data_IF_108531269835
#
_entry.id   IF_108531269835
#
_cell.length_a   1.000
_cell.length_b   1.000
_cell.length_c   1.000
_cell.angle_alpha   90.00
_cell.angle_beta   90.00
_cell.angle_gamma   90.00
#
_symmetry.space_group_name_H-M   'P 1'
#
loop_
_entity.id
_entity.type
_entity.pdbx_description
1 polymer ?
#
# COMPACT_ATOMS: atom_id res chain seq x y z
N UNK A 1 10.28 35.12 1.25
CA UNK A 1 11.55 35.93 1.86
C UNK A 1 11.26 36.25 2.90
N UNK A 2 11.92 35.79 4.16
CA UNK A 2 11.78 36.36 5.62
C UNK A 2 12.08 37.62 5.77
N UNK A 3 12.93 38.32 4.78
CA UNK A 3 13.40 39.95 5.05
C UNK A 3 14.92 39.16 6.46
N UNK A 4 15.27 38.38 6.35
CA UNK A 4 16.39 38.23 7.49
C UNK A 4 17.50 38.59 6.50
N UNK A 5 18.78 38.67 7.11
CA UNK A 5 20.11 38.94 6.92
C UNK A 5 20.90 37.79 6.81
N UNK A 6 22.51 37.95 6.38
CA UNK A 6 22.86 36.75 5.87
C UNK A 6 23.98 36.24 7.45
N UNK A 7 23.64 37.58 7.99
CA UNK A 7 24.03 36.82 9.91
C UNK A 7 23.61 36.59 10.58
N UNK A 8 22.17 37.20 10.54
CA UNK A 8 20.75 36.54 10.99
C UNK A 8 20.93 35.07 10.96
N UNK A 9 20.99 34.41 9.86
CA UNK A 9 21.29 33.01 9.59
C UNK A 9 22.15 32.85 10.32
N UNK A 10 23.66 33.40 9.80
CA UNK A 10 24.68 32.55 10.05
C UNK A 10 24.40 32.29 11.73
N UNK A 11 24.27 33.26 12.09
CA UNK A 11 23.93 32.98 13.69
C UNK A 11 22.96 32.73 14.45
N UNK A 12 22.17 32.05 13.62
CA UNK A 12 20.87 31.23 14.19
C UNK A 12 21.37 30.00 13.86
N UNK A 13 22.45 29.67 13.33
CA UNK A 13 22.70 28.13 12.49
C UNK A 13 23.79 27.85 12.62
N UNK A 14 24.48 28.11 13.50
CA UNK A 14 25.99 28.61 13.74
C UNK A 14 26.99 27.79 13.17
N UNK A 15 26.92 28.86 12.31
CA UNK A 15 27.70 28.72 11.12
C UNK A 15 28.60 30.30 10.17
N UNK A 16 29.58 30.48 9.70
CA UNK A 16 29.98 31.80 9.24
C UNK A 16 29.00 32.65 8.39
N UNK A 17 29.00 33.90 8.57
CA UNK A 17 28.83 34.65 7.42
C UNK A 17 28.95 34.51 5.71
N UNK A 18 30.37 34.00 5.69
CA UNK A 18 30.90 33.68 4.35
C UNK A 18 30.07 31.94 3.73
N UNK A 19 30.14 31.30 4.50
CA UNK A 19 28.87 30.17 4.03
C UNK A 19 27.84 30.72 3.83
N UNK A 20 26.67 31.35 4.50
CA UNK A 20 25.95 31.77 3.94
C UNK A 20 26.09 32.60 2.46
N UNK A 21 26.73 33.61 2.81
CA UNK A 21 26.94 34.17 1.25
C UNK A 21 27.43 33.72 -0.03
N UNK A 22 28.23 32.14 0.51
CA UNK A 22 28.88 31.26 -0.83
C UNK A 22 27.37 30.46 -1.45
N UNK A 23 26.28 30.52 -0.07
CA UNK A 23 25.72 29.61 -1.11
C UNK A 23 24.31 30.28 -1.63
N UNK A 24 24.27 31.65 -1.21
CA UNK A 24 23.12 32.73 -2.08
C UNK A 24 23.93 32.77 -3.25
N UNK A 25 25.06 32.92 -3.36
CA UNK A 25 25.52 33.18 -4.64
C UNK A 25 25.96 32.10 -5.70
N UNK A 26 25.53 31.25 -5.10
CA UNK A 26 25.37 30.02 -5.87
C UNK A 26 26.83 29.18 -6.01
N UNK A 27 27.78 29.57 -5.15
CA UNK A 27 29.49 29.36 -5.17
C UNK A 27 29.72 27.85 -4.32
N UNK A 28 28.55 27.73 -3.67
CA UNK A 28 28.71 26.07 -2.84
C UNK A 28 27.23 25.88 -2.14
N UNK A 29 27.22 24.84 -1.90
CA UNK A 29 25.96 24.19 -1.65
C UNK A 29 25.92 23.85 0.27
N UNK A 30 25.20 24.05 1.17
CA UNK A 30 24.81 23.61 2.53
C UNK A 30 25.53 22.59 2.55
N UNK A 31 26.17 22.08 3.54
CA UNK A 31 26.28 20.24 4.13
C UNK A 31 24.91 19.58 4.26
N UNK A 32 24.81 19.00 3.86
CA UNK A 32 23.43 18.01 3.71
C UNK A 32 23.49 17.59 5.43
N UNK A 33 24.35 17.88 6.59
CA UNK A 33 24.31 17.60 7.73
C UNK A 33 23.36 18.86 8.33
N UNK A 34 23.69 19.75 7.61
CA UNK A 34 22.40 21.21 8.00
C UNK A 34 20.87 21.39 7.65
N UNK A 35 20.83 20.28 6.68
CA UNK A 35 19.60 20.66 6.11
C UNK A 35 18.40 20.34 7.14
N UNK A 36 18.19 19.79 8.20
CA UNK A 36 17.40 19.44 9.02
C UNK A 36 17.02 20.80 10.17
N UNK A 37 18.66 21.50 10.56
CA UNK A 37 18.77 22.92 10.81
C UNK A 37 17.63 23.84 10.53
N UNK A 38 17.97 23.91 8.78
CA UNK A 38 17.45 25.25 7.90
C UNK A 38 16.05 24.99 7.98
N UNK A 39 15.28 23.42 7.99
CA UNK A 39 14.10 23.25 7.67
C UNK A 39 13.43 24.00 8.92
N UNK A 40 13.88 23.33 10.35
CA UNK A 40 13.55 23.96 11.07
C UNK A 40 13.45 25.38 11.56
N UNK A 41 14.58 26.25 10.99
CA UNK A 41 14.72 27.41 11.24
C UNK A 41 13.51 27.75 10.63
N UNK A 42 13.44 27.69 8.65
CA UNK A 42 13.10 28.11 8.06
C UNK A 42 11.05 27.97 8.83
N UNK A 43 10.97 26.81 9.18
CA UNK A 43 9.58 25.79 9.63
C UNK A 43 8.89 25.49 8.49
N UNK A 44 9.45 25.23 7.44
CA UNK A 44 9.17 24.07 6.31
C UNK A 44 10.29 22.72 6.11
N UNK A 45 9.19 21.94 5.57
CA UNK A 45 9.80 20.49 6.22
C UNK A 45 11.24 20.17 5.07
N UNK A 46 11.62 19.16 5.36
CA UNK A 46 12.66 18.51 4.27
C UNK A 46 12.85 18.70 2.85
N UNK A 47 11.38 18.20 2.45
CA UNK A 47 10.79 18.02 0.92
C UNK A 47 10.99 19.50 0.48
N UNK A 48 10.16 20.40 1.05
CA UNK A 48 9.94 21.97 1.07
C UNK A 48 11.35 22.17 0.85
N UNK A 49 12.34 22.06 1.84
CA UNK A 49 13.31 22.68 1.77
C UNK A 49 14.79 22.56 0.26
N UNK A 50 14.35 20.97 0.39
CA UNK A 50 14.68 20.28 -1.42
C UNK A 50 13.90 21.24 -2.46
N UNK A 51 12.83 21.64 -2.49
CA UNK A 51 11.98 21.67 -3.48
C UNK A 51 11.86 20.17 -4.45
N UNK A 52 11.50 19.31 -3.50
CA UNK A 52 11.12 18.02 -3.77
C UNK A 52 9.94 17.94 -3.88
N UNK A 53 9.19 17.80 -5.02
CA UNK A 53 8.13 17.89 -5.63
C UNK A 53 7.76 16.08 -5.79
N UNK A 54 7.44 15.68 -4.45
CA UNK A 54 7.20 14.08 -3.76
C UNK A 54 5.92 14.02 -5.13
N UNK A 55 4.57 15.10 -4.66
CA UNK A 55 3.05 15.45 -5.18
C UNK A 55 3.43 15.39 -6.87
N UNK A 56 4.09 15.57 -7.61
CA UNK A 56 4.62 15.63 -9.31
C UNK A 56 4.87 14.11 -9.89
N UNK A 57 5.77 13.28 -8.75
CA UNK A 57 5.91 11.74 -9.02
C UNK A 57 4.82 11.19 -8.70
N UNK A 58 4.04 11.25 -7.85
CA UNK A 58 3.02 10.60 -7.05
C UNK A 58 1.52 10.82 -7.81
N UNK A 59 1.54 12.11 -8.63
CA UNK A 59 0.74 12.40 -9.35
C UNK A 59 1.10 11.55 -11.15
N UNK A 60 2.28 11.73 -11.20
CA UNK A 60 2.80 10.52 -12.65
C UNK A 60 2.49 9.12 -12.42
N UNK A 61 2.76 8.70 -11.20
CA UNK A 61 2.32 7.01 -10.57
C UNK A 61 0.98 6.88 -10.81
N UNK A 62 0.19 7.97 -10.01
CA UNK A 62 -1.41 7.80 -10.42
C UNK A 62 -1.36 7.51 -11.78
N UNK A 63 -1.63 8.78 -12.45
CA UNK A 63 -1.71 8.73 -14.10
C UNK A 63 -1.73 6.93 -14.60
N UNK A 64 -0.59 6.76 -14.35
CA UNK A 64 0.11 5.74 -15.03
C UNK A 64 -1.27 4.31 -14.45
N UNK A 65 -1.01 4.39 -13.24
CA UNK A 65 -2.36 3.21 -12.40
C UNK A 65 -3.21 3.92 -13.33
N UNK A 66 -4.01 4.50 -13.14
CA UNK A 66 -5.13 4.79 -13.60
C UNK A 66 -5.43 4.47 -15.18
N UNK A 67 -4.77 4.89 -15.70
CA UNK A 67 -4.47 4.22 -17.21
C UNK A 67 -4.72 2.53 -17.36
N UNK A 68 -3.78 2.13 -16.63
CA UNK A 68 -3.58 0.37 -16.88
C UNK A 68 -4.67 -0.07 -16.11
N UNK A 69 -5.68 0.68 -15.20
CA UNK A 69 -6.60 0.05 -14.43
C UNK A 69 -7.86 -0.13 -15.19
N UNK A 70 -8.17 0.86 -16.67
CA UNK A 70 -8.95 0.83 -17.34
C UNK A 70 -8.81 -0.24 -18.49
N UNK A 71 -7.85 -0.70 -18.51
CA UNK A 71 -7.76 -2.37 -19.20
C UNK A 71 -7.46 -3.34 -18.12
N UNK A 72 -7.85 -3.89 -17.11
CA UNK A 72 -7.04 -4.62 -16.13
C UNK A 72 -7.70 -5.70 -16.38
N UNK A 73 -9.31 -5.38 -16.56
CA UNK A 73 -10.28 -6.04 -17.03
C UNK A 73 -10.54 -6.35 -18.84
N UNK A 74 -10.16 -5.63 -19.17
CA UNK A 74 -10.76 -5.61 -20.28
C UNK A 74 -9.86 -6.40 -21.21
N UNK A 75 -8.21 -6.10 -21.44
CA UNK A 75 -6.88 -6.37 -22.21
C UNK A 75 -5.90 -6.81 -20.62
N UNK A 76 -5.66 -7.38 -19.54
CA UNK A 76 -4.46 -7.24 -18.85
C UNK A 76 -3.44 -7.24 -19.46
N UNK A 77 -3.25 -7.82 -21.07
CA UNK A 77 -1.85 -7.54 -21.53
C UNK A 77 -1.86 -6.41 -21.44
N UNK A 78 -2.19 -5.44 -22.09
CA UNK A 78 -1.98 -4.65 -22.28
C UNK A 78 -1.99 -3.06 -20.92
N UNK A 79 -2.88 -3.42 -19.77
CA UNK A 79 -2.76 -2.58 -18.46
C UNK A 79 -1.34 -3.26 -18.04
N UNK A 80 -0.56 -4.67 -17.97
CA UNK A 80 0.82 -4.76 -17.85
C UNK A 80 2.07 -4.30 -18.54
N UNK A 81 1.42 -3.51 -20.12
CA UNK A 81 2.35 -3.13 -20.98
C UNK A 81 2.48 -2.09 -20.33
N UNK A 82 1.51 -1.39 -20.22
CA UNK A 82 1.60 0.35 -19.36
C UNK A 82 2.68 0.56 -18.30
N UNK A 83 2.30 -0.46 -17.46
CA UNK A 83 2.91 -0.52 -15.43
C UNK A 83 4.64 -0.95 -15.74
N UNK A 84 4.82 -1.72 -16.61
CA UNK A 84 5.95 -2.04 -17.19
C UNK A 84 6.84 -0.82 -17.82
N UNK A 85 6.46 -0.10 -18.86
CA UNK A 85 6.33 1.12 -19.26
C UNK A 85 6.85 2.12 -18.08
N UNK A 86 5.73 2.18 -16.94
CA UNK A 86 5.79 2.82 -15.91
C UNK A 86 7.12 2.37 -14.85
N UNK A 87 7.52 1.33 -14.84
CA UNK A 87 8.53 1.02 -14.22
C UNK A 87 9.42 1.43 -14.62
N UNK A 88 9.87 1.19 -16.22
CA UNK A 88 11.55 1.89 -16.87
C UNK A 88 11.62 3.25 -16.45
N UNK A 89 10.38 3.75 -15.89
CA UNK A 89 11.21 5.27 -15.14
C UNK A 89 11.07 5.59 -14.24
N UNK A 90 10.38 4.92 -13.52
CA UNK A 90 10.14 4.71 -11.88
C UNK A 90 10.83 3.21 -11.60
N UNK A 91 11.95 2.38 -11.63
CA UNK A 91 12.33 1.38 -10.92
C UNK A 91 11.32 1.66 -9.54
N UNK A 92 11.34 0.25 -9.34
CA UNK A 92 11.24 0.10 -7.66
C UNK A 92 9.90 0.34 -7.74
N UNK A 93 9.11 1.09 -7.88
CA UNK A 93 8.05 2.03 -7.19
C UNK A 93 6.88 0.64 -6.45
N UNK A 94 6.56 1.45 -5.37
CA UNK A 94 5.97 0.09 -4.32
C UNK A 94 4.23 -0.10 -5.56
N UNK A 95 4.05 1.33 -5.72
CA UNK A 95 2.56 1.20 -6.13
C UNK A 95 2.17 0.71 -8.00
N UNK A 96 3.43 0.74 -8.29
CA UNK A 96 3.52 0.43 -9.96
C UNK A 96 3.54 -1.53 -9.53
N UNK A 97 4.43 -1.97 -8.88
CA UNK A 97 4.76 -3.12 -8.74
C UNK A 97 3.53 -3.91 -8.45
N UNK A 98 2.57 -3.63 -6.87
CA UNK A 98 1.45 -3.62 -6.82
C UNK A 98 0.57 -3.79 -7.78
N UNK A 99 0.30 -3.05 -8.27
CA UNK A 99 -0.58 -3.05 -9.54
C UNK A 99 -0.34 -4.04 -10.68
N UNK A 100 1.40 -4.87 -10.62
CA UNK A 100 1.30 -5.31 -11.82
C UNK A 100 1.06 -6.80 -11.24
N UNK A 101 1.57 -6.76 -9.77
CA UNK A 101 0.53 -8.03 -9.06
C UNK A 101 -0.73 -8.39 -9.27
N UNK A 102 -1.65 -7.15 -9.60
CA UNK A 102 -3.32 -7.41 -9.55
C UNK A 102 -3.40 -7.83 -11.56
N UNK A 103 -2.45 -7.49 -11.89
CA UNK A 103 -2.45 -8.25 -13.61
C UNK A 103 -1.43 -9.51 -14.28
N UNK A 104 -1.18 -9.88 -13.07
CA UNK A 104 -0.09 -10.99 -13.54
C UNK A 104 -1.19 -12.68 -13.04
N UNK A 105 -1.18 -13.51 -14.13
CA UNK A 105 -1.44 -14.30 -13.66
C UNK A 105 -1.06 -15.46 -12.89
N UNK A 106 -1.25 -15.00 -11.69
CA UNK A 106 -0.47 -16.31 -10.68
C UNK A 106 -0.46 -17.80 -10.57
N UNK A 107 -1.14 -18.22 -11.11
CA UNK A 107 -1.49 -19.62 -11.75
C UNK A 107 -0.63 -20.29 -12.44
N UNK A 108 -0.24 -19.00 -13.88
CA UNK A 108 0.53 -19.52 -15.13
C UNK A 108 1.64 -19.08 -14.82
N UNK A 109 1.95 -17.63 -14.10
CA UNK A 109 3.58 -17.16 -13.63
C UNK A 109 3.50 -17.29 -12.18
N UNK A 110 3.37 -18.12 -11.20
CA UNK A 110 3.70 -17.88 -10.08
C UNK A 110 5.13 -18.05 -9.59
N UNK A 111 6.24 -17.74 -10.53
CA UNK A 111 7.33 -17.33 -9.85
C UNK A 111 7.58 -16.11 -9.82
N UNK A 112 7.12 -15.43 -10.84
CA UNK A 112 6.87 -14.03 -11.15
C UNK A 112 6.63 -13.12 -10.12
N UNK A 113 5.56 -13.78 -9.74
CA UNK A 113 4.61 -13.07 -8.96
C UNK A 113 5.07 -13.49 -7.39
N UNK A 114 5.92 -14.57 -7.48
CA UNK A 114 6.71 -14.71 -6.17
C UNK A 114 7.77 -13.98 -6.14
N UNK A 115 8.74 -13.92 -6.75
CA UNK A 115 9.20 -12.71 -6.90
C UNK A 115 9.18 -11.30 -6.49
N UNK A 116 7.92 -10.97 -7.57
CA UNK A 116 7.60 -9.17 -6.62
C UNK A 116 7.14 -8.86 -5.84
N UNK A 117 6.06 -9.95 -4.90
CA UNK A 117 5.77 -10.02 -3.95
C UNK A 117 6.58 -9.82 -2.68
N UNK A 118 7.34 -10.79 -2.73
CA UNK A 118 8.64 -10.97 -2.14
C UNK A 118 9.59 -9.57 -1.80
N UNK A 119 9.66 -8.91 -2.84
CA UNK A 119 10.49 -7.60 -3.13
C UNK A 119 9.41 -6.68 -2.04
N UNK A 120 8.37 -6.41 -2.70
CA UNK A 120 7.16 -6.00 -1.73
C UNK A 120 7.36 -6.03 -0.25
N UNK A 121 6.76 -7.10 0.09
CA UNK A 121 6.98 -7.81 1.33
C UNK A 121 8.05 -7.26 2.41
N UNK A 122 9.72 -7.38 2.02
CA UNK A 122 10.11 -6.92 2.58
C UNK A 122 10.77 -5.42 2.41
N UNK A 123 10.55 -5.00 1.36
CA UNK A 123 10.86 -3.17 1.41
C UNK A 123 10.22 -2.23 1.26
N UNK A 124 8.60 -2.37 0.80
CA UNK A 124 7.95 -1.40 1.24
C UNK A 124 7.32 -0.75 2.66
N UNK A 125 7.30 0.23 2.69
CA UNK A 125 6.70 0.91 3.89
C UNK A 125 5.43 1.24 3.79
N UNK A 126 4.65 0.82 2.95
CA UNK A 126 3.42 1.50 3.24
C UNK A 126 2.65 -0.04 3.04
N UNK A 127 1.96 -0.17 4.23
CA UNK A 127 1.17 -1.06 5.28
C UNK A 127 -0.28 -2.03 4.41
N UNK A 128 -0.12 -1.13 3.50
CA UNK A 128 -1.93 -1.29 2.24
C UNK A 128 -0.91 -2.57 1.34
N UNK A 129 0.24 -1.76 0.76
CA UNK A 129 1.11 -2.77 -0.50
C UNK A 129 1.68 -4.08 -0.02
N UNK A 130 1.64 -3.87 1.82
CA UNK A 130 2.46 -4.90 1.91
C UNK A 130 1.66 -6.06 2.09
N UNK A 131 0.40 -5.86 2.71
CA UNK A 131 -0.34 -6.97 2.79
C UNK A 131 -1.33 -7.55 1.25
N UNK A 132 -1.14 -6.73 0.67
CA UNK A 132 -1.29 -6.96 -0.89
C UNK A 132 -1.13 -7.86 -1.67
N UNK A 133 0.96 -7.85 -0.93
CA UNK A 133 1.77 -8.72 -1.78
C UNK A 133 1.77 -10.19 -0.86
N UNK A 134 1.16 -10.15 0.44
CA UNK A 134 1.32 -11.18 0.93
C UNK A 134 0.41 -12.03 0.96
N UNK A 135 -0.72 -11.31 -0.06
CA UNK A 135 -1.78 -12.04 -0.23
C UNK A 135 -1.62 -12.73 -1.73
N UNK A 136 -0.75 -12.27 -2.64
CA UNK A 136 -0.48 -12.42 -3.78
C UNK A 136 0.45 -13.59 -3.98
N UNK A 137 1.42 -13.15 -2.56
CA UNK A 137 2.13 -14.53 -2.41
C UNK A 137 1.99 -15.96 -1.75
N UNK A 138 0.81 -15.75 -1.37
CA UNK A 138 -0.01 -16.84 -1.11
C UNK A 138 -0.99 -17.65 -1.45
N UNK A 139 -1.58 -17.08 -2.96
CA UNK A 139 -1.98 -17.67 -4.17
C UNK A 139 -0.46 -17.79 -5.01
N UNK A 140 0.22 -17.32 -5.31
CA UNK A 140 1.34 -17.88 -5.89
C UNK A 140 1.82 -19.52 -5.74
N UNK A 141 2.01 -19.59 -4.34
CA UNK A 141 2.24 -20.73 -3.32
C UNK A 141 1.24 -21.42 -3.46
N UNK A 142 -0.22 -21.33 -3.75
CA UNK A 142 -1.08 -21.89 -3.38
C UNK A 142 -1.05 -22.97 -4.89
N UNK A 143 -1.08 -21.87 -5.80
CA UNK A 143 -0.73 -22.66 -7.31
C UNK A 143 0.49 -23.77 -7.34
N UNK A 144 1.61 -23.26 -6.79
CA UNK A 144 2.39 -24.34 -6.67
C UNK A 144 2.66 -25.44 -5.80
N UNK A 145 1.13 -25.22 -5.52
CA UNK A 145 1.12 -26.74 -4.23
C UNK A 145 2.00 -26.51 -2.93
N UNK A 146 2.62 -25.45 -2.98
CA UNK A 146 2.83 -25.13 -1.41
C UNK A 146 2.31 -24.58 -0.71
N UNK A 147 1.50 -25.24 0.32
CA UNK A 147 0.29 -24.91 1.25
C UNK A 147 1.31 -24.26 2.77
N UNK A 148 2.33 -24.54 2.93
CA UNK A 148 2.88 -24.69 4.25
C UNK A 148 3.59 -22.85 4.13
N UNK A 149 3.96 -22.58 3.32
CA UNK A 149 4.69 -21.03 2.57
C UNK A 149 3.70 -20.58 2.51
N UNK A 150 2.58 -20.69 1.75
CA UNK A 150 0.78 -20.18 1.28
C UNK A 150 0.23 -19.63 3.09
N UNK A 151 0.22 -20.42 4.14
CA UNK A 151 -0.05 -20.13 5.31
C UNK A 151 0.69 -19.33 5.68
N UNK A 152 1.88 -19.48 5.93
CA UNK A 152 3.23 -18.76 6.44
C UNK A 152 3.22 -17.26 5.55
N UNK A 153 2.61 -16.85 4.83
CA UNK A 153 2.22 -15.98 3.96
C UNK A 153 1.24 -15.12 4.63
N UNK A 154 0.04 -16.13 4.95
CA UNK A 154 -1.44 -15.20 5.25
C UNK A 154 -1.27 -15.01 7.18
N UNK A 155 -0.34 -15.88 7.54
CA UNK A 155 -0.02 -15.30 9.11
C UNK A 155 0.21 -14.18 9.46
N UNK A 156 0.92 -13.64 8.11
CA UNK A 156 1.47 -11.85 8.31
C UNK A 156 0.53 -10.98 8.51
N UNK A 157 -0.13 -11.71 7.66
CA UNK A 157 -1.24 -10.28 7.70
C UNK A 157 -2.24 -10.42 8.87
N UNK A 158 -2.49 -8.95 9.81
CA UNK A 158 -3.11 -8.92 10.92
C UNK A 158 -4.53 -9.23 10.82
N UNK A 159 -5.15 -9.94 11.90
CA UNK A 159 -6.19 -10.27 12.00
C UNK A 159 -7.48 -9.69 11.70
N UNK A 160 -7.11 -8.48 12.55
CA UNK A 160 -8.17 -7.43 12.19
C UNK A 160 -8.11 -6.48 10.63
N UNK A 161 -7.09 -6.78 10.55
CA UNK A 161 -7.25 -6.43 8.90
C UNK A 161 -8.15 -7.31 7.74
N UNK A 162 -9.22 -6.79 7.27
CA UNK A 162 -10.19 -7.14 6.90
C UNK A 162 -9.94 -8.12 5.85
N UNK A 163 -8.92 -8.13 5.04
CA UNK A 163 -8.51 -9.13 4.30
C UNK A 163 -8.00 -10.02 4.29
N UNK A 164 -7.38 -10.75 6.16
CA UNK A 164 -6.85 -12.40 6.33
C UNK A 164 -8.14 -12.74 6.27
N UNK A 165 -9.18 -13.05 6.85
CA UNK A 165 -10.05 -13.82 7.17
C UNK A 165 -10.62 -14.01 5.83
N UNK A 166 -10.93 -13.16 5.02
CA UNK A 166 -11.65 -13.19 3.20
C UNK A 166 -10.64 -13.99 2.65
N UNK A 167 -9.06 -14.04 2.59
CA UNK A 167 -7.95 -14.69 2.13
C UNK A 167 -8.02 -16.19 2.83
N UNK A 168 -7.92 -16.55 3.53
CA UNK A 168 -8.05 -17.40 4.40
C UNK A 168 -9.36 -17.93 4.06
N UNK A 169 -10.63 -18.01 3.78
CA UNK A 169 -11.96 -18.36 3.77
C UNK A 169 -11.74 -18.49 2.41
N UNK A 170 -11.28 -18.10 1.22
CA UNK A 170 -11.24 -18.21 -0.18
C UNK A 170 -10.30 -19.02 -0.43
N UNK A 171 -8.99 -19.14 -0.08
CA UNK A 171 -7.82 -19.69 -0.34
C UNK A 171 -7.80 -21.47 0.36
N UNK A 172 -8.18 -21.54 1.36
CA UNK A 172 -8.09 -22.79 1.64
C UNK A 172 -9.36 -23.46 1.69
N UNK A 173 -9.16 -24.92 2.20
CA UNK A 173 -10.26 -25.63 2.12
C UNK A 173 -10.37 -26.20 3.60
N UNK A 174 -11.67 -27.20 3.56
CA UNK A 174 -12.03 -27.53 5.09
C UNK A 174 -12.18 -26.97 6.24
N UNK A 175 -11.88 -26.94 7.32
CA UNK A 175 -12.23 -26.48 8.51
C UNK A 175 -11.62 -25.36 8.32
N UNK A 176 -10.29 -25.09 8.39
CA UNK A 176 -9.57 -23.83 8.06
C UNK A 176 -10.27 -23.00 7.29
N UNK A 177 -11.34 -23.22 6.29
CA UNK A 177 -12.34 -22.07 5.79
C UNK A 177 -13.31 -21.85 6.38
N UNK A 178 -13.94 -22.71 7.17
CA UNK A 178 -14.95 -22.48 8.26
C UNK A 178 -14.78 -21.70 9.30
N UNK A 179 -13.82 -22.11 9.57
CA UNK A 179 -12.89 -21.35 11.42
C UNK A 179 -13.07 -19.98 10.42
N UNK A 180 -12.18 -19.52 9.39
CA UNK A 180 -12.39 -18.15 8.95
C UNK A 180 -13.77 -17.60 8.40
N UNK A 181 -14.67 -18.61 8.02
CA UNK A 181 -16.09 -17.72 7.85
C UNK A 181 -16.64 -17.45 8.72
N UNK A 182 -16.56 -18.27 10.14
CA UNK A 182 -17.66 -18.05 11.26
C UNK A 182 -16.80 -16.70 11.67
N UNK A 183 -15.06 -16.63 12.13
CA UNK A 183 -14.61 -15.29 12.45
C UNK A 183 -15.17 -14.35 11.33
N UNK A 184 -15.28 -14.45 10.39
CA UNK A 184 -15.47 -12.82 9.74
C UNK A 184 -17.13 -12.65 10.08
N UNK A 185 -18.02 -13.60 10.09
CA UNK A 185 -19.47 -13.52 10.61
C UNK A 185 -19.73 -12.79 11.89
N UNK A 186 -18.66 -13.21 12.92
CA UNK A 186 -18.70 -12.46 14.29
C UNK A 186 -18.27 -11.39 14.57
N UNK A 187 -17.13 -11.04 13.55
CA UNK A 187 -16.39 -9.87 13.45
C UNK A 187 -16.99 -8.98 12.96
N UNK A 188 -18.12 -8.78 12.02
CA UNK A 188 -19.16 -8.27 11.98
C UNK A 188 -20.84 -7.92 12.31
N UNK A 189 -20.76 -9.00 12.81
CA UNK A 189 -21.73 -8.67 13.74
C UNK A 189 -21.74 -7.89 15.05
N UNK A 190 -19.84 -8.23 15.25
CA UNK A 190 -19.63 -7.23 16.86
C UNK A 190 -19.43 -5.97 16.28
N UNK A 191 -18.67 -5.90 15.19
CA UNK A 191 -18.75 -4.43 14.47
C UNK A 191 -19.99 -3.86 14.44
N UNK A 192 -21.15 -4.16 14.04
CA UNK A 192 -22.24 -3.54 13.82
C UNK A 192 -23.09 -3.64 14.97
N UNK A 193 -22.67 -4.16 15.92
CA UNK A 193 -23.26 -4.30 17.30
C UNK A 193 -22.66 -3.00 18.04
N UNK A 194 -21.37 -2.83 18.05
CA UNK A 194 -20.21 -1.92 18.39
C UNK A 194 -20.65 -0.72 17.77
N UNK A 195 -20.99 -0.44 16.59
CA UNK A 195 -21.10 1.17 15.59
C UNK A 195 -21.95 1.41 15.64
N UNK A 196 -23.19 0.34 16.72
CA UNK A 196 -24.48 1.01 17.20
C UNK A 196 -25.54 2.21 16.19
N UNK A 197 -26.63 2.86 16.34
CA UNK A 197 -27.75 3.36 15.39
C UNK A 197 -26.63 4.27 15.43
N UNK A 198 -26.03 5.08 15.19
CA UNK A 198 -25.40 6.07 14.49
C UNK A 198 -25.14 6.32 13.66
N UNK A 199 -24.19 4.84 13.05
CA UNK A 199 -23.60 4.62 11.70
C UNK A 199 -24.64 4.17 11.11
N UNK A 200 -25.24 3.62 11.39
CA UNK A 200 -26.36 2.54 10.59
C UNK A 200 -27.26 3.83 10.03
N UNK A 201 -27.59 4.82 10.71
CA UNK A 201 -28.39 6.26 9.81
C UNK A 201 -27.75 6.85 8.73
N UNK A 202 -26.55 6.90 8.67
CA UNK A 202 -25.59 7.60 8.13
C UNK A 202 -25.42 7.02 7.25
N UNK A 203 -24.82 5.61 6.65
CA UNK A 203 -23.65 5.14 5.80
C UNK A 203 -24.35 3.94 5.43
N UNK A 204 -25.45 3.96 4.43
CA UNK A 204 -26.12 3.27 3.93
C UNK A 204 -24.88 2.00 2.87
N UNK A 205 -24.06 2.45 2.47
CA UNK A 205 -22.84 1.69 2.13
C UNK A 205 -22.64 0.88 3.18
N UNK A 206 -22.50 0.79 4.42
CA UNK A 206 -22.54 0.01 5.79
C UNK A 206 -23.03 -1.01 5.68
N UNK A 207 -24.49 -0.61 5.49
CA UNK A 207 -25.71 -1.57 5.91
C UNK A 207 -25.49 -2.65 4.58
N UNK A 208 -24.91 -2.36 3.35
CA UNK A 208 -24.84 -3.15 2.22
C UNK A 208 -23.95 -4.20 2.42
N UNK A 209 -23.06 -3.85 2.59
CA UNK A 209 -21.68 -4.58 2.75
C UNK A 209 -21.84 -5.56 4.18
N UNK A 210 -22.27 -5.55 5.52
CA UNK A 210 -22.74 -6.19 6.31
C UNK A 210 -23.88 -6.85 6.12
N UNK A 211 -24.78 -6.41 5.43
CA UNK A 211 -26.11 -7.87 4.73
C UNK A 211 -25.58 -8.52 3.44
N UNK A 212 -24.69 -8.12 2.58
CA UNK A 212 -23.68 -9.20 1.43
C UNK A 212 -22.92 -10.16 2.15
N UNK A 213 -22.07 -9.59 3.17
CA UNK A 213 -21.46 -10.25 4.25
C UNK A 213 -22.01 -11.50 4.85
N UNK A 214 -23.05 -11.27 5.57
CA UNK A 214 -24.18 -12.12 5.90
C UNK A 214 -24.93 -13.26 5.32
N UNK A 215 -25.40 -12.56 3.50
CA UNK A 215 -26.11 -13.30 3.13
C UNK A 215 -24.50 -14.38 2.16
N UNK A 216 -23.46 -14.22 2.19
CA UNK A 216 -22.58 -14.78 1.77
C UNK A 216 -22.35 -16.18 3.01
N UNK A 217 -22.22 -15.88 4.69
CA UNK A 217 -21.62 -16.73 5.49
C UNK A 217 -23.00 -17.75 5.76
N UNK A 218 -24.62 -17.27 5.38
CA UNK A 218 -25.53 -18.15 5.66
C UNK A 218 -25.60 -18.93 4.59
N UNK A 219 -25.35 -18.55 3.44
CA UNK A 219 -25.05 -19.84 1.91
C UNK A 219 -23.62 -20.73 2.48
N UNK A 220 -23.02 -20.40 2.62
CA UNK A 220 -22.08 -21.24 3.31
C UNK A 220 -22.43 -22.27 4.23
N UNK A 221 -23.01 -22.07 4.66
CA UNK A 221 -23.66 -22.60 6.49
C UNK A 221 -24.75 -23.98 5.62
N UNK A 222 -25.59 -23.07 4.75
CA UNK A 222 -26.16 -24.27 3.98
C UNK A 222 -25.91 -25.03 2.99
N UNK A 223 -24.55 -24.92 2.51
CA UNK A 223 -23.90 -25.34 1.66
C UNK A 223 -23.14 -26.75 2.32
N UNK A 224 -22.79 -26.46 3.77
CA UNK A 224 -21.84 -27.59 4.54
C UNK A 224 -22.96 -28.38 5.00
N UNK A 225 -24.32 -28.10 5.85
CA UNK A 225 -25.28 -29.04 6.20
C UNK A 225 -25.89 -29.79 5.55
N UNK A 226 -25.42 -30.08 4.20
CA UNK A 226 -26.44 -30.71 2.88
C UNK A 226 -25.69 -31.53 2.34
#
# INVERSE_FOLDING_TARGET
QRGITQEQLANSIGISFQAVSKWENNLALPDISLAPILASYFGVSMDELFDFHLTELEQKVDAICKDAYQYRESDPQKSREILEEGLAQYPDNDILLNNLLYVINYTENPDETIAIASNLTENTRVSEVKYDALRFLAYAYKAKGDIDSAKAALEQIPELYFTKLTEIAYLLDGKEKFEAAERRENFAEELTAKLGSQLLSENLMARKLGLALFHQATNLRTALDG
#
